data_IF_499649116312
#
_entry.id   IF_499649116312
#
_cell.length_a   1.000
_cell.length_b   1.000
_cell.length_c   1.000
_cell.angle_alpha   90.00
_cell.angle_beta   90.00
_cell.angle_gamma   90.00
#
_symmetry.space_group_name_H-M   'P 1'
#
loop_
_entity.id
_entity.type
_entity.pdbx_description
1 polymer ?
#
# COMPACT_ATOMS: atom_id res chain seq x y z
N UNK A 1 8.93 10.93 -6.45
CA UNK A 1 7.57 10.68 -5.52
C UNK A 1 7.23 11.35 -4.43
N UNK A 2 5.90 12.45 -4.74
CA UNK A 2 5.33 12.76 -3.61
C UNK A 2 4.99 12.22 -2.10
N UNK A 3 5.33 12.23 -1.46
CA UNK A 3 4.96 11.41 0.31
C UNK A 3 3.46 11.64 0.38
N UNK A 4 2.87 12.39 0.20
CA UNK A 4 1.55 13.09 -0.11
C UNK A 4 0.54 11.44 -0.97
N UNK A 5 1.16 11.03 -1.59
CA UNK A 5 0.65 10.19 -2.63
C UNK A 5 0.52 9.01 -1.64
N UNK A 6 1.58 8.50 -0.98
CA UNK A 6 1.58 7.31 0.18
C UNK A 6 0.66 7.66 1.39
N UNK A 7 0.86 8.86 1.88
CA UNK A 7 -0.05 8.78 2.85
C UNK A 7 -1.52 9.27 2.43
N UNK A 8 -2.06 9.71 1.20
CA UNK A 8 -3.24 9.47 0.95
C UNK A 8 -3.74 8.20 0.71
N UNK A 9 -2.78 7.40 0.36
CA UNK A 9 -3.46 5.66 0.45
C UNK A 9 -3.16 5.17 1.43
N UNK A 10 -2.64 5.61 2.47
CA UNK A 10 -2.47 5.03 3.53
C UNK A 10 -3.83 5.08 4.21
N UNK A 11 -4.40 6.35 4.09
CA UNK A 11 -6.11 6.85 4.54
C UNK A 11 -6.86 5.98 4.09
N UNK A 12 -6.47 5.80 2.76
CA UNK A 12 -7.89 5.27 2.52
C UNK A 12 -7.93 3.87 2.48
N UNK A 13 -6.64 3.22 2.93
CA UNK A 13 -6.82 1.34 3.37
C UNK A 13 -7.31 1.72 4.75
N UNK A 14 -6.83 2.68 5.64
CA UNK A 14 -7.20 2.97 6.72
C UNK A 14 -8.81 2.71 7.35
N UNK A 15 -9.90 3.88 6.20
CA UNK A 15 -10.65 3.68 6.42
C UNK A 15 -11.49 2.18 5.89
N UNK A 16 -10.88 1.33 4.75
CA UNK A 16 -11.30 0.02 4.61
C UNK A 16 -10.85 -1.16 5.69
N UNK A 17 -9.92 -0.74 6.79
CA UNK A 17 -9.64 -1.69 7.75
C UNK A 17 -10.67 -1.34 8.82
N UNK A 18 -10.79 0.37 8.87
CA UNK A 18 -11.95 0.31 9.76
C UNK A 18 -13.73 0.08 9.36
N UNK A 19 -13.63 -0.21 8.48
CA UNK A 19 -15.02 -0.51 7.97
C UNK A 19 -15.26 -1.77 8.30
N UNK A 20 -14.38 -2.72 8.85
CA UNK A 20 -14.45 -4.36 8.93
C UNK A 20 -14.97 -4.83 7.75
N UNK A 21 -15.21 -4.77 6.49
CA UNK A 21 -16.07 -5.47 5.39
C UNK A 21 -15.08 -6.33 4.72
N UNK A 22 -13.59 -5.75 4.66
CA UNK A 22 -12.54 -6.45 4.09
C UNK A 22 -11.51 -7.24 4.79
N UNK A 23 -11.79 -7.79 5.82
CA UNK A 23 -11.35 -8.59 6.94
C UNK A 23 -11.00 -10.02 6.42
N UNK A 24 -11.28 -10.59 5.15
CA UNK A 24 -11.52 -11.64 4.81
C UNK A 24 -9.85 -11.53 3.73
N UNK A 25 -9.55 -10.03 3.61
CA UNK A 25 -8.06 -10.31 2.04
C UNK A 25 -7.40 -11.05 3.18
N UNK A 26 -6.54 -11.96 2.82
CA UNK A 26 -5.52 -12.51 3.45
C UNK A 26 -4.03 -11.99 3.42
N UNK A 27 -3.31 -12.14 4.32
CA UNK A 27 -1.95 -11.86 4.04
C UNK A 27 -1.77 -12.49 3.05
N UNK A 28 -1.34 -14.05 2.80
CA UNK A 28 -1.20 -14.51 1.05
C UNK A 28 -2.19 -14.00 -0.21
N UNK A 29 -3.21 -13.57 0.20
CA UNK A 29 -3.33 -12.82 -1.16
C UNK A 29 -2.97 -11.46 -1.60
N UNK A 30 -2.58 -10.80 -0.27
CA UNK A 30 -1.56 -9.45 -0.69
C UNK A 30 -0.35 -9.78 -0.99
N UNK A 31 0.55 -11.02 -0.12
CA UNK A 31 1.82 -11.35 -1.29
C UNK A 31 1.17 -11.69 -2.56
N UNK A 32 0.46 -12.65 -3.27
CA UNK A 32 0.36 -12.79 -4.28
C UNK A 32 0.05 -11.53 -5.46
N UNK A 33 -0.26 -10.51 -4.79
CA UNK A 33 -1.01 -9.36 -5.80
C UNK A 33 0.37 -8.48 -5.80
N UNK A 34 1.45 -8.59 -4.96
CA UNK A 34 2.29 -7.85 -5.01
C UNK A 34 3.71 -8.72 -5.69
N UNK A 35 3.27 -10.14 -5.55
CA UNK A 35 4.26 -10.83 -6.33
C UNK A 35 3.71 -10.59 -8.11
N UNK A 36 2.94 -10.32 -8.51
CA UNK A 36 1.78 -9.98 -10.21
C UNK A 36 2.56 -8.47 -9.71
N UNK A 37 3.00 -7.61 -9.32
CA UNK A 37 3.14 -6.55 -9.52
C UNK A 37 1.52 -5.78 -10.00
N UNK A 38 0.65 -5.62 -9.17
CA UNK A 38 -0.86 -5.60 -9.19
C UNK A 38 -1.30 -5.48 -8.01
N UNK A 39 -0.61 -4.54 -6.52
CA UNK A 39 -1.67 -4.76 -5.51
C UNK A 39 -2.39 -3.73 -5.39
N UNK A 40 -2.72 -2.56 -5.77
CA UNK A 40 -2.84 -1.59 -5.99
C UNK A 40 -4.50 -1.60 -7.03
N UNK A 41 -4.33 -2.54 -8.22
CA UNK A 41 -5.52 -3.14 -8.93
C UNK A 41 -6.39 -3.99 -8.42
N UNK A 42 -5.83 -4.97 -7.73
CA UNK A 42 -5.98 -5.98 -6.81
C UNK A 42 -7.04 -5.21 -5.79
N UNK A 43 -6.52 -4.36 -5.20
CA UNK A 43 -7.26 -4.03 -3.57
C UNK A 43 -8.58 -3.01 -4.01
N UNK A 44 -8.48 -2.10 -5.18
CA UNK A 44 -9.28 -1.62 -6.29
C UNK A 44 -10.63 -2.38 -6.98
N UNK A 45 -10.13 -4.03 -7.24
CA UNK A 45 -11.26 -4.78 -7.45
C UNK A 45 -11.82 -5.49 -6.34
N UNK A 46 -11.23 -5.89 -5.69
CA UNK A 46 -11.81 -6.28 -4.29
C UNK A 46 -12.90 -5.29 -3.39
N UNK A 47 -12.58 -4.19 -3.23
CA UNK A 47 -12.94 -3.30 -2.48
C UNK A 47 -14.06 -2.38 -3.52
N UNK A 48 -13.86 -2.55 -4.72
CA UNK A 48 -15.01 -1.27 -5.57
C UNK A 48 -14.96 -0.23 -5.09
N UNK A 49 -16.41 0.48 -5.23
CA UNK A 49 -16.79 1.60 -4.65
C UNK A 49 -16.33 2.00 -3.20
N UNK A 50 -15.68 1.37 -2.60
CA UNK A 50 -15.26 1.71 -0.80
C UNK A 50 -13.69 2.31 -1.35
N UNK A 51 -13.38 1.97 -2.02
CA UNK A 51 -12.24 2.91 -2.14
C UNK A 51 -11.89 3.64 -3.53
N UNK A 52 -11.08 5.52 -3.50
CA UNK A 52 -10.71 6.16 -4.90
C UNK A 52 -8.98 5.75 -4.78
N UNK A 53 -8.61 5.08 -6.13
CA UNK A 53 -7.47 5.25 -6.29
C UNK A 53 -7.18 5.64 -7.54
N UNK A 54 -8.20 6.69 -8.07
CA UNK A 54 -8.17 7.02 -9.25
C UNK A 54 -6.93 8.46 -9.82
N UNK A 55 -6.93 8.95 -8.75
CA UNK A 55 -5.83 9.61 -8.30
C UNK A 55 -4.25 9.31 -8.17
N UNK A 56 -4.37 7.85 -7.59
CA UNK A 56 -2.99 6.97 -8.18
C UNK A 56 -2.78 6.36 -9.08
N UNK A 57 -3.77 5.80 -9.97
CA UNK A 57 -3.98 4.79 -11.03
C UNK A 57 -4.37 5.71 -11.67
N UNK A 58 -4.66 6.64 -12.42
CA UNK A 58 -5.48 7.08 -13.73
C UNK A 58 -4.77 8.81 -14.05
N UNK A 59 -4.43 9.01 -12.88
CA UNK A 59 -4.12 10.61 -12.70
C UNK A 59 -2.39 10.64 -12.32
N UNK A 60 -2.19 11.85 -13.38
CA UNK A 60 -0.86 12.41 -13.77
C UNK A 60 -0.22 13.12 -12.28
N UNK A 61 -1.01 13.53 -11.13
CA UNK A 61 -0.97 14.42 -10.14
C UNK A 61 0.37 14.02 -9.40
N UNK A 62 0.33 12.59 -9.37
CA UNK A 62 1.54 11.82 -8.44
C UNK A 62 2.79 11.20 -9.70
N UNK A 63 2.82 11.43 -11.03
CA UNK A 63 3.39 10.78 -11.92
C UNK A 63 3.04 9.33 -12.01
N UNK A 64 4.31 8.60 -12.27
CA UNK A 64 4.23 7.02 -12.10
C UNK A 64 3.95 6.62 -10.90
N UNK A 65 3.37 6.85 -10.15
CA UNK A 65 2.57 6.00 -9.13
C UNK A 65 2.84 4.80 -8.78
N UNK A 66 1.90 3.88 -9.63
CA UNK A 66 2.05 3.04 -9.70
C UNK A 66 3.39 1.91 -9.90
N UNK A 67 3.90 2.19 -10.94
CA UNK A 67 5.55 1.40 -10.95
C UNK A 67 6.50 1.82 -9.86
N UNK A 68 6.30 3.01 -9.29
CA UNK A 68 7.26 3.66 -8.08
C UNK A 68 6.67 2.41 -6.90
N UNK A 69 5.44 2.59 -6.68
CA UNK A 69 4.78 2.06 -6.09
C UNK A 69 5.20 0.53 -5.75
N UNK A 70 4.73 -0.39 -6.87
CA UNK A 70 4.90 -1.40 -6.97
C UNK A 70 6.32 -1.99 -6.82
N UNK A 71 7.03 -1.24 -7.31
CA UNK A 71 8.93 -1.60 -6.97
C UNK A 71 9.03 -1.45 -5.47
N UNK A 72 8.54 -0.03 -4.95
CA UNK A 72 9.11 -0.58 -3.26
C UNK A 72 8.64 -1.51 -2.37
N UNK A 73 6.99 -1.46 -2.79
CA UNK A 73 6.62 -2.75 -2.12
C UNK A 73 6.97 -3.93 -2.38
N UNK A 74 7.44 -4.04 -3.42
CA UNK A 74 8.16 -5.77 -3.79
C UNK A 74 9.36 -5.66 -3.17
N UNK A 75 10.51 -4.89 -2.93
CA UNK A 75 11.48 -4.37 -2.13
C UNK A 75 11.46 -4.67 -0.57
N UNK A 76 10.12 -4.69 -0.70
CA UNK A 76 10.20 -5.21 1.28
C UNK A 76 9.45 -6.39 1.21
N UNK A 77 8.46 -6.49 0.30
CA UNK A 77 8.20 -8.23 0.25
C UNK A 77 9.37 -9.21 0.15
N UNK A 78 10.26 -8.92 -1.03
CA UNK A 78 11.51 -9.60 -0.78
C UNK A 78 12.69 -9.89 0.41
N UNK A 79 12.62 -8.64 0.95
CA UNK A 79 13.55 -8.51 2.48
C UNK A 79 12.82 -9.51 3.78
N UNK A 80 11.52 -9.39 3.95
CA UNK A 80 10.96 -9.07 4.71
C UNK A 80 9.57 -10.11 4.85
N UNK A 81 8.82 -10.85 3.80
CA UNK A 81 8.33 -12.22 3.68
C UNK A 81 8.43 -13.35 4.48
N UNK A 82 7.24 -13.66 5.68
CA UNK A 82 7.27 -14.12 6.48
C UNK A 82 7.65 -13.72 7.53
N UNK A 83 8.02 -12.61 8.28
CA UNK A 83 8.51 -11.72 9.41
C UNK A 83 7.33 -10.62 9.50
N UNK A 84 6.29 -10.58 8.87
CA UNK A 84 5.34 -10.08 9.40
C UNK A 84 5.05 -9.55 10.61
N UNK A 85 4.48 -10.50 10.88
CA UNK A 85 4.39 -10.35 12.69
C UNK A 85 5.32 -10.29 13.53
N UNK A 86 6.91 -10.88 13.17
CA UNK A 86 7.99 -10.08 13.71
C UNK A 86 8.02 -8.82 14.13
N UNK A 87 7.75 -8.11 13.02
CA UNK A 87 8.51 -6.54 11.98
C UNK A 87 7.63 -6.00 12.73
N UNK A 88 6.18 -6.13 12.50
CA UNK A 88 4.99 -4.98 12.41
C UNK A 88 3.77 -5.02 13.41
N UNK A 89 3.97 -7.22 13.76
CA UNK A 89 2.39 -7.43 14.32
C UNK A 89 1.28 -7.89 13.82
N UNK A 90 1.36 -7.62 12.79
CA UNK A 90 0.60 -8.15 11.45
C UNK A 90 0.68 -9.79 10.97
N UNK A 91 -0.61 -10.12 11.61
CA UNK A 91 -0.36 -11.57 11.65
C UNK A 91 -1.86 -12.41 10.57
N UNK A 92 -3.09 -11.27 10.64
CA UNK A 92 -4.05 -11.71 9.89
C UNK A 92 -4.76 -10.85 9.39
N UNK A 93 -4.66 -9.96 8.97
CA UNK A 93 -5.51 -8.79 8.22
C UNK A 93 -4.62 -8.56 7.10
N UNK A 94 -4.87 -8.40 5.74
CA UNK A 94 -4.10 -8.19 4.54
C UNK A 94 -3.63 -7.03 4.01
N UNK A 95 -4.91 -6.00 4.28
CA UNK A 95 -5.05 -4.45 4.59
C UNK A 95 -4.16 -4.09 5.53
N UNK A 96 -4.27 -4.65 7.10
CA UNK A 96 -3.29 -4.12 7.94
C UNK A 96 -2.01 -4.32 7.73
N UNK A 97 -1.25 -5.29 6.41
CA UNK A 97 -0.26 -5.12 6.11
C UNK A 97 0.48 -4.27 5.10
N UNK A 98 -0.73 -3.71 4.44
CA UNK A 98 -0.33 -3.24 3.15
C UNK A 98 -0.66 -1.76 3.79
N UNK A 99 -0.92 -1.28 5.00
CA UNK A 99 -0.52 -0.01 5.11
C UNK A 99 0.49 -0.43 6.32
N UNK A 100 0.68 -1.10 7.21
CA UNK A 100 2.37 -1.22 7.72
C UNK A 100 3.53 -1.13 6.38
N UNK A 101 3.52 -1.93 5.30
CA UNK A 101 4.40 -1.75 4.63
C UNK A 101 4.55 -0.48 3.77
N UNK A 102 3.36 0.41 3.50
CA UNK A 102 3.30 1.65 3.02
C UNK A 102 3.69 2.55 3.90
N UNK A 103 3.62 2.76 5.15
CA UNK A 103 4.61 3.19 6.21
C UNK A 103 6.02 2.97 6.43
N UNK A 104 6.51 1.73 5.95
CA UNK A 104 7.85 1.31 5.40
C UNK A 104 8.43 1.84 4.02
N UNK A 105 7.63 2.13 3.71
CA UNK A 105 7.89 2.88 2.05
C UNK A 105 8.47 4.54 2.34
N UNK A 106 7.59 4.91 3.03
CA UNK A 106 7.57 6.46 3.85
C UNK A 106 9.02 6.55 4.80
N UNK A 107 9.16 5.52 5.82
CA UNK A 107 10.44 5.09 6.38
C UNK A 107 11.60 5.27 5.88
N UNK A 108 11.85 4.16 4.77
CA UNK A 108 13.18 4.19 3.91
C UNK A 108 13.23 5.83 3.20
N UNK A 109 12.52 6.41 2.80
CA UNK A 109 12.65 7.68 2.31
C UNK A 109 13.35 8.39 1.34
N UNK A 110 13.40 6.91 0.02
CA UNK A 110 14.17 6.70 -1.31
C UNK A 110 13.38 7.28 -1.66
N UNK A 111 13.52 7.88 -2.96
CA UNK A 111 12.90 9.36 -4.37
C UNK A 111 12.03 9.62 -3.77
N UNK A 112 11.57 10.09 -2.10
CA UNK A 112 10.65 10.77 -1.71
C UNK A 112 10.80 12.39 -2.02
N UNK A 113 9.66 13.02 -2.24
CA UNK A 113 9.75 14.81 -2.18
C UNK A 113 8.83 15.10 -1.03
N UNK A 114 9.41 15.99 -0.11
CA UNK A 114 8.57 16.62 1.30
C UNK A 114 8.22 17.25 1.01
N UNK A 115 6.87 18.14 1.51
CA UNK A 115 6.03 19.40 1.20
C UNK A 115 6.82 20.25 1.84
N UNK A 116 6.85 21.34 0.58
CA UNK A 116 7.40 23.14 1.27
C UNK A 116 6.57 23.16 2.40
N UNK A 117 7.40 22.62 3.84
CA UNK A 117 6.81 23.54 5.00
C UNK A 117 6.73 25.17 4.66
N UNK A 118 5.64 26.08 4.10
CA UNK A 118 5.69 27.46 4.82
C UNK A 118 5.40 27.79 5.96
#
# INVERSE_FOLDING_TARGET
MKITALTLLILQINSLIDSGKYNDITIDEVHQAIESKRLLRFIKERCGSDIDLSIHLESTAYGDFENYYEEKIYQIYGGYAGSERRKWGVERLGLCLVLAWTNEIIQWGDDLELPNRH
#
